data_IF_750880511857
#
_entry.id   IF_750880511857
#
_cell.length_a   1.000
_cell.length_b   1.000
_cell.length_c   1.000
_cell.angle_alpha   90.00
_cell.angle_beta   90.00
_cell.angle_gamma   90.00
#
_symmetry.space_group_name_H-M   'P 1'
#
loop_
_entity.id
_entity.type
_entity.pdbx_description
1 polymer ?
#
# COMPACT_ATOMS: atom_id res chain seq x y z
N UNK A 1 27.21 5.55 -25.79
CA UNK A 1 25.98 6.18 -26.89
C UNK A 1 25.01 5.19 -27.08
N UNK A 2 24.97 3.72 -26.59
CA UNK A 2 23.78 3.20 -27.31
C UNK A 2 22.94 2.34 -26.15
N UNK A 3 22.65 2.67 -24.88
CA UNK A 3 21.95 2.39 -23.57
C UNK A 3 20.62 2.72 -24.50
N UNK A 4 19.54 1.34 -25.15
CA UNK A 4 18.46 1.47 -25.23
C UNK A 4 17.91 1.21 -23.65
N UNK A 5 17.02 2.38 -23.54
CA UNK A 5 16.50 2.91 -22.10
C UNK A 5 15.39 3.15 -22.92
N UNK A 6 14.07 1.99 -22.58
CA UNK A 6 12.60 2.25 -23.00
C UNK A 6 12.06 2.03 -21.15
N UNK A 7 10.62 3.09 -21.13
CA UNK A 7 10.24 3.41 -20.09
C UNK A 7 8.86 2.12 -20.61
N UNK A 8 8.51 1.15 -20.00
CA UNK A 8 6.98 0.17 -20.26
C UNK A 8 6.18 0.38 -19.20
N UNK A 9 4.91 0.30 -19.44
CA UNK A 9 4.12 0.06 -18.38
C UNK A 9 3.51 -0.93 -18.32
N UNK A 10 4.02 -1.74 -17.13
CA UNK A 10 2.95 -2.90 -16.77
C UNK A 10 1.99 -2.92 -15.63
N UNK A 11 1.09 -3.70 -15.49
CA UNK A 11 0.11 -3.49 -14.10
C UNK A 11 0.68 -3.86 -13.21
N UNK A 12 0.22 -2.71 -11.76
CA UNK A 12 0.48 -3.01 -10.47
C UNK A 12 0.76 -4.38 -10.10
N UNK A 13 -0.26 -5.32 -10.24
CA UNK A 13 -0.52 -6.61 -10.05
C UNK A 13 0.38 -7.69 -10.43
N UNK A 14 1.01 -7.21 -11.62
CA UNK A 14 2.48 -8.24 -12.34
C UNK A 14 3.59 -7.82 -11.11
N UNK A 15 3.62 -6.50 -11.20
CA UNK A 15 4.92 -5.98 -10.56
C UNK A 15 4.77 -6.58 -8.66
N UNK A 16 3.57 -6.72 -8.44
CA UNK A 16 3.46 -7.31 -6.95
C UNK A 16 3.85 -8.96 -7.03
N UNK A 17 3.10 -9.87 -7.84
CA UNK A 17 3.24 -11.20 -7.51
C UNK A 17 5.17 -11.34 -8.39
N UNK A 18 6.00 -10.13 -9.15
CA UNK A 18 7.22 -10.21 -9.17
C UNK A 18 7.99 -9.84 -8.16
N UNK A 19 7.51 -9.22 -6.93
CA UNK A 19 8.28 -8.52 -6.05
C UNK A 19 7.94 -8.95 -4.62
N UNK A 20 7.21 -10.33 -4.48
CA UNK A 20 6.86 -10.45 -3.33
C UNK A 20 6.31 -11.97 -3.82
N UNK A 21 5.98 -12.81 -2.42
CA UNK A 21 5.48 -14.07 -2.54
C UNK A 21 4.05 -14.49 -2.39
N UNK A 22 3.67 -13.15 -2.97
CA UNK A 22 1.82 -13.38 -2.55
C UNK A 22 1.37 -14.33 -4.25
N UNK A 23 0.72 -15.27 -3.87
CA UNK A 23 0.00 -15.89 -4.45
C UNK A 23 0.27 -17.07 -5.59
N UNK A 24 1.62 -17.65 -5.19
CA UNK A 24 2.54 -18.00 -5.86
C UNK A 24 3.50 -17.79 -6.40
N UNK A 25 3.99 -16.53 -5.77
CA UNK A 25 5.01 -15.61 -6.29
C UNK A 25 6.25 -16.16 -6.18
N UNK A 26 7.30 -15.51 -7.47
CA UNK A 26 8.43 -16.31 -8.07
C UNK A 26 9.63 -16.69 -6.47
N UNK A 27 10.09 -17.69 -6.25
CA UNK A 27 11.26 -18.13 -5.04
C UNK A 27 12.13 -16.66 -4.89
N UNK A 28 12.14 -16.80 -3.12
CA UNK A 28 13.42 -16.02 -2.64
C UNK A 28 14.56 -16.30 -2.85
N UNK A 29 15.13 -15.62 -4.16
CA UNK A 29 16.45 -15.93 -4.23
C UNK A 29 17.64 -14.66 -3.32
N UNK A 30 19.00 -15.37 -3.45
CA UNK A 30 19.73 -14.71 -2.92
C UNK A 30 20.15 -13.58 -3.81
N UNK A 31 20.55 -12.24 -3.43
CA UNK A 31 20.65 -10.97 -3.81
C UNK A 31 21.95 -11.13 -4.71
N UNK A 32 21.35 -10.29 -5.72
CA UNK A 32 22.94 -9.97 -6.45
C UNK A 32 23.90 -9.45 -6.01
N UNK A 33 25.43 -10.26 -6.30
CA UNK A 33 26.84 -9.84 -5.83
C UNK A 33 27.03 -8.56 -5.61
N UNK A 34 27.18 -7.83 -4.64
CA UNK A 34 27.54 -5.91 -4.36
C UNK A 34 28.72 -5.66 -5.11
N UNK A 35 29.95 -6.85 -5.35
CA UNK A 35 31.41 -6.56 -5.42
C UNK A 35 31.30 -6.96 -7.09
N UNK A 36 30.42 -7.77 -7.54
CA UNK A 36 30.98 -8.28 -9.01
C UNK A 36 29.52 -7.31 -10.11
N UNK A 37 28.51 -7.52 -9.33
CA UNK A 37 27.50 -7.43 -10.23
C UNK A 37 26.08 -8.36 -10.70
N UNK A 38 27.19 -9.73 -10.52
CA UNK A 38 26.56 -10.74 -11.29
C UNK A 38 25.23 -11.06 -10.23
N UNK A 39 23.88 -11.76 -11.06
CA UNK A 39 22.94 -12.27 -9.90
C UNK A 39 23.92 -14.28 -10.46
N UNK A 40 23.25 -14.34 -9.42
CA UNK A 40 23.85 -15.91 -9.29
C UNK A 40 22.66 -16.69 -10.13
N UNK A 41 23.38 -18.25 -10.56
CA UNK A 41 22.58 -18.86 -11.42
C UNK A 41 21.07 -19.05 -10.89
N UNK A 42 20.48 -19.41 -11.58
CA UNK A 42 18.95 -20.43 -11.14
C UNK A 42 19.59 -20.93 -9.84
N UNK A 43 20.16 -22.12 -10.58
CA UNK A 43 20.61 -23.47 -9.55
C UNK A 43 21.44 -22.89 -7.92
N UNK A 44 22.37 -21.81 -8.43
CA UNK A 44 22.45 -21.06 -7.07
C UNK A 44 20.79 -20.36 -6.05
N UNK A 45 20.05 -20.44 -7.02
CA UNK A 45 19.22 -19.56 -6.10
C UNK A 45 19.01 -18.02 -6.49
N UNK A 46 19.73 -17.56 -7.73
CA UNK A 46 19.69 -16.20 -8.02
C UNK A 46 18.25 -15.62 -8.81
N UNK A 47 17.83 -14.92 -8.42
CA UNK A 47 16.39 -14.21 -8.97
C UNK A 47 16.09 -12.54 -9.02
N UNK A 48 16.27 -12.23 -10.20
CA UNK A 48 15.44 -10.83 -10.10
C UNK A 48 14.36 -10.54 -9.93
N UNK A 49 14.31 -9.52 -9.13
CA UNK A 49 13.08 -8.89 -7.94
C UNK A 49 12.89 -7.57 -8.82
N UNK A 50 11.32 -7.57 -8.94
CA UNK A 50 10.84 -5.83 -8.74
C UNK A 50 11.36 -5.40 -7.71
N UNK A 51 11.83 -4.20 -7.64
CA UNK A 51 11.83 -3.29 -5.98
C UNK A 51 10.44 -2.31 -6.86
N UNK A 52 9.58 -2.12 -5.72
CA UNK A 52 7.97 -1.10 -6.14
C UNK A 52 8.93 -0.03 -5.23
N UNK A 53 8.77 1.16 -5.86
CA UNK A 53 9.48 2.37 -5.23
C UNK A 53 7.87 2.99 -4.84
N UNK A 54 7.33 3.79 -4.51
CA UNK A 54 6.26 4.95 -4.39
C UNK A 54 6.56 6.26 -4.82
N UNK A 55 5.56 6.86 -5.20
CA UNK A 55 5.65 8.55 -5.96
C UNK A 55 6.43 9.26 -4.69
N UNK A 56 7.31 10.06 -5.10
CA UNK A 56 7.92 10.75 -4.60
C UNK A 56 7.01 12.15 -3.65
N UNK A 57 6.11 12.17 -4.86
CA UNK A 57 4.63 13.29 -4.68
C UNK A 57 3.68 13.07 -3.65
N UNK A 58 3.66 11.91 -3.62
CA UNK A 58 2.12 10.93 -3.13
C UNK A 58 2.69 10.83 -1.94
N UNK A 59 3.94 10.56 -1.41
CA UNK A 59 5.07 10.48 0.03
C UNK A 59 4.74 12.14 0.68
N UNK A 60 4.91 13.21 -0.39
CA UNK A 60 5.02 14.00 0.25
C UNK A 60 3.72 15.02 0.37
N UNK A 61 2.33 13.97 0.29
CA UNK A 61 1.16 14.37 0.27
C UNK A 61 1.06 13.69 1.86
N UNK A 62 1.17 12.54 1.58
CA UNK A 62 0.75 11.66 2.55
C UNK A 62 1.67 11.84 4.59
N UNK A 63 2.81 12.69 4.34
CA UNK A 63 3.33 13.12 5.39
C UNK A 63 2.42 14.18 5.72
N UNK A 64 1.32 14.76 5.27
CA UNK A 64 0.63 15.65 6.21
C UNK A 64 -0.94 15.48 6.10
N UNK A 65 -0.64 13.95 6.06
CA UNK A 65 -2.33 13.22 6.27
C UNK A 65 -2.24 12.25 7.92
N UNK A 66 -3.61 12.06 8.52
CA UNK A 66 -3.53 11.07 9.44
C UNK A 66 -3.56 10.00 9.38
N UNK A 67 -2.46 9.23 10.48
CA UNK A 67 -1.84 7.84 9.38
C UNK A 67 -0.72 7.66 9.21
N UNK A 68 0.05 8.58 8.65
CA UNK A 68 1.40 8.41 7.85
C UNK A 68 2.43 8.10 8.54
N UNK A 69 2.22 7.54 10.01
CA UNK A 69 3.25 6.25 10.37
C UNK A 69 3.17 4.50 9.89
N UNK A 70 1.83 4.80 9.39
CA UNK A 70 1.15 3.36 8.62
C UNK A 70 2.51 3.16 7.29
N UNK A 71 2.62 4.17 7.02
CA UNK A 71 3.47 4.23 5.50
C UNK A 71 4.85 4.86 5.92
N UNK A 72 5.25 4.78 6.87
CA UNK A 72 6.70 4.57 7.46
C UNK A 72 7.17 6.09 7.66
N UNK A 73 6.83 7.32 7.56
CA UNK A 73 6.53 8.95 8.12
C UNK A 73 6.38 9.25 9.50
N UNK A 74 7.48 9.25 10.58
CA UNK A 74 7.88 9.15 11.83
C UNK A 74 8.36 10.43 12.12
N UNK A 75 8.66 11.64 11.09
CA UNK A 75 9.13 13.00 11.44
C UNK A 75 7.70 13.61 12.64
N UNK A 76 8.36 14.71 13.57
CA UNK A 76 7.27 15.28 13.85
C UNK A 76 6.52 16.86 13.25
N UNK A 77 7.52 17.27 12.05
CA UNK A 77 7.35 17.90 11.03
C UNK A 77 6.49 17.36 9.93
N UNK A 78 5.79 17.62 8.96
CA UNK A 78 5.54 16.97 7.92
C UNK A 78 6.64 17.71 6.79
N UNK A 79 7.36 19.10 6.96
CA UNK A 79 8.79 19.03 6.16
C UNK A 79 9.68 18.26 6.39
N UNK A 80 9.67 18.08 7.77
CA UNK A 80 10.78 16.75 7.85
C UNK A 80 10.54 15.48 7.10
N UNK A 81 9.18 14.90 7.30
CA UNK A 81 9.33 13.97 6.70
C UNK A 81 9.20 13.94 4.84
N UNK A 82 9.03 15.28 4.27
CA UNK A 82 8.64 15.26 3.24
C UNK A 82 10.17 15.37 2.84
N UNK A 83 11.51 16.03 3.52
CA UNK A 83 12.52 16.14 2.99
C UNK A 83 13.60 14.56 2.89
N UNK A 84 12.77 13.60 3.84
CA UNK A 84 13.36 12.53 4.15
C UNK A 84 12.72 12.02 2.40
N UNK A 85 11.75 12.21 2.83
CA UNK A 85 10.69 11.37 1.52
C UNK A 85 11.10 11.70 0.20
N UNK A 86 12.08 12.67 -0.18
CA UNK A 86 12.75 13.47 -1.36
C UNK A 86 13.98 12.89 -1.21
N UNK A 87 14.82 12.58 -0.21
CA UNK A 87 15.75 12.17 -0.49
C UNK A 87 16.13 10.72 -0.93
N UNK A 88 15.35 10.08 -1.42
CA UNK A 88 14.89 8.76 -2.06
C UNK A 88 15.05 7.49 -1.08
N UNK A 89 14.75 6.47 -1.24
CA UNK A 89 14.33 5.27 -0.31
C UNK A 89 15.86 4.87 0.22
N UNK A 90 17.20 5.30 0.12
CA UNK A 90 18.11 5.12 0.25
C UNK A 90 18.11 5.81 1.77
N UNK A 91 17.80 6.92 1.91
CA UNK A 91 17.94 8.29 2.26
C UNK A 91 16.94 7.96 3.79
N UNK A 92 15.80 7.87 3.52
CA UNK A 92 14.55 7.57 4.18
C UNK A 92 14.83 6.43 5.29
N UNK A 93 15.66 5.39 4.84
CA UNK A 93 15.47 4.57 5.77
C UNK A 93 16.92 4.79 6.64
N UNK A 94 18.11 5.60 6.38
CA UNK A 94 18.87 5.96 7.43
C UNK A 94 18.31 6.67 8.68
N UNK A 95 17.48 8.08 7.50
CA UNK A 95 16.67 9.09 8.75
C UNK A 95 15.38 8.71 9.04
N UNK A 96 14.79 7.55 9.17
CA UNK A 96 13.48 6.97 9.98
C UNK A 96 14.31 6.22 11.09
N UNK A 97 15.57 5.73 10.70
CA UNK A 97 16.51 4.65 11.68
C UNK A 97 16.99 5.59 12.65
N UNK A 98 17.32 6.99 12.75
CA UNK A 98 17.56 7.74 13.72
C UNK A 98 16.34 8.81 14.78
N UNK A 99 15.35 8.86 13.89
CA UNK A 99 14.53 9.65 14.57
C UNK A 99 13.43 8.82 15.18
N UNK A 100 13.72 7.17 14.39
CA UNK A 100 12.62 6.23 15.67
C UNK A 100 13.80 5.82 16.88
N UNK A 101 14.77 5.61 16.61
CA UNK A 101 16.11 5.64 18.23
C UNK A 101 15.70 6.58 18.84
N UNK A 102 15.52 7.88 18.52
CA UNK A 102 15.48 8.97 19.44
C UNK A 102 13.83 8.83 20.40
N UNK A 103 13.08 8.53 19.93
CA UNK A 103 11.71 8.24 19.94
C UNK A 103 11.73 7.13 20.61
N UNK A 104 12.22 5.86 20.44
CA UNK A 104 12.29 4.61 21.04
C UNK A 104 13.55 4.66 22.58
N UNK A 105 14.11 5.24 22.33
CA UNK A 105 15.07 5.91 23.80
C UNK A 105 14.08 6.46 24.76
N UNK A 106 13.44 7.59 24.22
CA UNK A 106 12.73 8.20 25.14
C UNK A 106 11.56 7.06 26.06
N UNK A 107 11.11 6.53 25.17
CA UNK A 107 10.11 5.56 25.37
C UNK A 107 10.64 4.33 26.29
N UNK A 108 11.92 3.61 25.92
CA UNK A 108 12.37 2.91 26.88
C UNK A 108 13.16 3.60 28.13
N UNK A 109 13.27 4.54 27.94
CA UNK A 109 13.70 5.54 28.98
C UNK A 109 12.49 5.85 30.09
N UNK A 110 11.43 6.10 29.64
CA UNK A 110 9.86 6.24 30.30
C UNK A 110 9.49 4.62 30.67
N UNK A 111 9.83 3.80 29.99
CA UNK A 111 9.33 2.63 30.64
C UNK A 111 10.66 1.66 32.02
N UNK A 112 11.40 2.28 31.67
CA UNK A 112 12.42 1.92 32.26
C UNK A 112 12.19 2.38 33.98
N UNK A 113 11.87 4.06 33.98
CA UNK A 113 11.06 4.19 35.08
C UNK A 113 9.83 3.42 35.44
N UNK A 114 9.21 3.23 34.67
CA UNK A 114 7.77 2.39 35.27
C UNK A 114 8.09 1.24 36.01
N UNK A 115 8.83 0.41 34.67
CA UNK A 115 9.20 -1.00 35.50
C UNK A 115 10.56 -0.91 37.07
N UNK A 116 10.71 0.04 37.20
CA UNK A 116 11.62 0.73 38.57
C UNK A 116 10.63 0.60 39.51
N UNK A 117 9.43 0.65 39.19
CA UNK A 117 8.39 0.61 40.17
C UNK A 117 7.08 -0.34 40.03
N UNK A 118 7.47 -1.30 39.30
CA UNK A 118 6.61 -2.71 39.33
C UNK A 118 8.13 -3.95 39.15
N UNK A 119 8.41 -3.99 39.93
CA UNK A 119 9.66 -4.87 40.09
C UNK A 119 8.79 -6.44 40.80
N UNK A 120 7.54 -6.98 41.20
CA UNK A 120 7.36 -8.03 41.45
C UNK A 120 6.59 -8.67 40.49
N UNK A 121 7.28 -9.90 40.03
CA UNK A 121 6.39 -11.26 39.57
C UNK A 121 6.28 -11.63 37.79
N UNK A 122 6.82 -12.41 37.10
CA UNK A 122 6.78 -12.93 36.13
C UNK A 122 7.49 -12.92 35.19
N UNK A 123 8.67 -13.85 34.46
CA UNK A 123 9.77 -14.16 33.93
C UNK A 123 9.11 -14.87 32.69
N UNK A 124 8.43 -13.75 31.56
CA UNK A 124 8.45 -14.21 30.36
C UNK A 124 8.60 -12.88 29.75
N UNK A 125 9.70 -12.11 29.51
CA UNK A 125 10.07 -10.92 28.32
C UNK A 125 9.65 -11.25 27.31
N UNK A 126 8.71 -10.87 26.08
CA UNK A 126 8.88 -10.79 25.08
C UNK A 126 10.14 -10.65 24.27
N UNK A 127 10.94 -11.07 23.59
CA UNK A 127 11.77 -11.19 22.86
C UNK A 127 11.25 -9.92 21.78
N UNK A 128 12.41 -8.74 22.03
CA UNK A 128 11.90 -8.02 20.72
C UNK A 128 12.43 -8.58 19.50
N UNK A 129 10.92 -8.38 18.95
CA UNK A 129 11.24 -9.26 17.06
C UNK A 129 12.61 -8.16 16.71
N UNK A 130 13.20 -8.55 16.27
CA UNK A 130 14.51 -8.44 15.20
C UNK A 130 13.75 -6.97 14.50
N UNK A 131 14.00 -6.07 14.93
CA UNK A 131 12.93 -4.40 14.21
C UNK A 131 14.08 -4.91 12.58
N UNK A 132 13.28 -5.21 11.62
CA UNK A 132 13.82 -5.07 9.89
C UNK A 132 13.44 -3.79 10.01
N UNK A 133 14.77 -3.28 9.16
CA UNK A 133 14.84 -2.47 7.62
C UNK A 133 12.99 -2.00 7.53
N UNK A 134 12.77 -1.07 7.94
CA UNK A 134 11.19 -0.32 7.62
C UNK A 134 11.60 0.49 6.02
N UNK A 135 11.25 -0.05 5.55
CA UNK A 135 11.24 0.25 4.10
C UNK A 135 9.70 1.55 3.68
N UNK A 136 10.09 2.43 3.11
CA UNK A 136 8.70 3.32 3.43
C UNK A 136 7.92 2.63 2.15
N UNK A 137 6.48 2.36 3.05
CA UNK A 137 4.90 1.80 2.25
C UNK A 137 4.33 3.13 1.25
N UNK A 138 3.87 2.02 0.43
CA UNK A 138 3.50 2.89 -0.97
C UNK A 138 2.26 3.30 -0.25
N UNK A 139 2.22 4.58 -0.38
CA UNK A 139 0.99 5.33 0.16
C UNK A 139 -0.65 5.09 -0.26
N UNK A 140 -1.43 5.07 0.25
CA UNK A 140 -3.01 5.07 -0.36
C UNK A 140 -3.62 5.94 0.56
N UNK A 141 -4.93 6.43 -0.12
CA UNK A 141 -5.45 8.02 0.65
C UNK A 141 -6.88 7.28 0.90
N UNK A 142 -7.40 7.37 1.67
CA UNK A 142 -9.20 7.09 2.05
C UNK A 142 -9.78 8.71 2.24
N UNK A 143 -11.06 8.69 2.49
CA UNK A 143 -11.76 8.84 3.38
C UNK A 143 -13.13 8.85 3.22
N UNK A 144 -14.16 8.32 4.52
CA UNK A 144 -15.05 8.10 5.31
C UNK A 144 -16.18 8.44 4.27
N UNK A 145 -16.58 9.81 3.78
CA UNK A 145 -17.58 10.16 3.06
C UNK A 145 -17.33 9.36 2.01
N UNK A 146 -16.29 9.45 1.25
CA UNK A 146 -16.09 8.89 -0.57
C UNK A 146 -16.90 7.95 -0.52
N UNK A 147 -18.07 7.16 -1.05
CA UNK A 147 -18.43 6.03 -1.26
C UNK A 147 -18.93 5.61 -2.46
N UNK A 148 -18.26 4.96 -3.37
CA UNK A 148 -18.69 4.67 -4.73
C UNK A 148 -19.88 3.87 -4.78
N UNK A 149 -20.93 3.86 -5.65
CA UNK A 149 -22.17 2.93 -5.79
C UNK A 149 -21.14 2.23 -7.32
N UNK A 150 -21.02 0.68 -6.40
CA UNK A 150 -21.08 -0.57 -7.50
C UNK A 150 -21.96 -0.36 -8.95
N UNK A 151 -21.11 -0.61 -10.11
CA UNK A 151 -21.66 -1.45 -10.85
C UNK A 151 -22.62 -2.65 -10.42
N UNK A 152 -23.46 -2.44 -11.14
CA UNK A 152 -25.12 -4.25 -11.16
C UNK A 152 -24.19 -5.16 -11.54
N UNK A 153 -23.00 -5.51 -12.23
CA UNK A 153 -22.16 -6.40 -12.06
C UNK A 153 -21.16 -7.14 -11.19
N UNK A 154 -20.78 -6.36 -10.44
CA UNK A 154 -20.14 -6.15 -9.64
C UNK A 154 -20.63 -6.10 -8.15
N UNK A 155 -22.11 -5.83 -8.24
CA UNK A 155 -22.91 -5.69 -6.88
C UNK A 155 -22.92 -7.26 -6.99
N UNK A 156 -23.25 -7.91 -7.62
CA UNK A 156 -23.57 -9.32 -8.21
C UNK A 156 -22.58 -10.48 -7.51
N UNK A 157 -21.18 -9.79 -7.83
CA UNK A 157 -19.81 -10.50 -7.56
C UNK A 157 -19.75 -10.31 -6.22
N UNK A 158 -19.47 -9.14 -5.68
CA UNK A 158 -18.86 -8.44 -4.35
C UNK A 158 -20.34 -8.57 -3.23
N UNK A 159 -21.62 -9.16 -3.57
CA UNK A 159 -22.56 -9.13 -2.66
C UNK A 159 -22.97 -7.68 -1.98
N UNK A 160 -21.65 -6.45 -1.94
CA UNK A 160 -21.93 -4.64 -1.40
C UNK A 160 -22.34 -4.27 -2.60
N UNK A 161 -23.06 -3.20 -2.05
CA UNK A 161 -24.06 -2.05 -3.14
C UNK A 161 -22.82 -0.77 -3.02
N UNK A 162 -21.88 -0.69 -2.13
CA UNK A 162 -21.15 0.23 -2.04
C UNK A 162 -19.41 -0.01 -2.01
N UNK A 163 -18.59 0.43 -2.34
CA UNK A 163 -17.14 0.66 -2.29
C UNK A 163 -16.51 1.96 -2.00
N UNK A 164 -15.57 1.45 -1.01
CA UNK A 164 -14.48 2.44 -0.36
C UNK A 164 -13.40 2.19 -0.99
N UNK A 165 -13.51 3.83 -2.12
CA UNK A 165 -12.40 4.10 -2.91
C UNK A 165 -11.00 4.23 -1.94
N UNK A 166 -10.08 3.45 -2.62
CA UNK A 166 -8.25 3.77 -1.81
C UNK A 166 -7.84 4.59 -3.23
N UNK A 167 -7.47 5.67 -3.05
CA UNK A 167 -6.79 6.53 -3.65
C UNK A 167 -5.46 6.68 -3.84
N UNK A 168 -4.86 6.25 -4.59
CA UNK A 168 -3.34 6.09 -4.87
C UNK A 168 -2.55 7.45 -5.39
N UNK A 169 -3.62 8.57 -5.40
CA UNK A 169 -3.21 10.04 -5.79
C UNK A 169 -3.98 11.00 -4.77
N UNK A 170 -3.79 11.45 -3.98
CA UNK A 170 -4.20 12.33 -3.26
C UNK A 170 -4.75 13.71 -4.08
N UNK A 171 -4.27 13.82 -5.09
CA UNK A 171 -4.73 14.97 -6.30
C UNK A 171 -6.18 14.46 -6.77
N UNK A 172 -6.56 13.18 -7.43
CA UNK A 172 -7.69 12.36 -7.61
C UNK A 172 -8.76 12.19 -6.67
N UNK A 173 -7.93 11.72 -5.60
CA UNK A 173 -9.08 11.87 -3.97
C UNK A 173 -9.64 13.55 -4.03
N UNK A 174 -8.90 14.81 -3.97
CA UNK A 174 -9.66 15.84 -3.54
C UNK A 174 -10.38 16.58 -4.67
N UNK A 175 -9.72 16.10 -6.28
CA UNK A 175 -10.79 16.01 -7.36
C UNK A 175 -12.15 15.83 -7.18
N UNK A 176 -11.87 14.38 -7.04
CA UNK A 176 -13.85 13.63 -6.71
C UNK A 176 -14.25 14.54 -5.56
N UNK A 177 -13.66 14.24 -4.13
CA UNK A 177 -14.11 15.37 -3.07
C UNK A 177 -15.02 16.37 -3.84
N UNK A 178 -14.28 17.41 -4.24
CA UNK A 178 -15.21 18.73 -4.94
C UNK A 178 -15.97 18.03 -5.91
N UNK A 179 -15.84 17.45 -6.34
CA UNK A 179 -17.48 17.09 -7.67
C UNK A 179 -18.06 16.68 -6.90
N UNK A 180 -17.78 15.79 -5.85
CA UNK A 180 -18.75 15.33 -5.05
C UNK A 180 -19.15 16.41 -4.37
N UNK A 181 -18.62 17.52 -3.61
CA UNK A 181 -19.15 18.70 -2.96
C UNK A 181 -20.00 19.58 -3.76
N UNK A 182 -19.65 19.45 -4.83
CA UNK A 182 -20.44 20.71 -6.17
C UNK A 182 -21.93 20.05 -6.03
N UNK A 183 -22.32 18.22 -5.63
CA UNK A 183 -23.94 17.97 -6.04
C UNK A 183 -23.81 18.08 -4.36
N UNK A 184 -23.56 17.72 -3.54
CA UNK A 184 -23.72 18.15 -2.13
C UNK A 184 -23.16 19.37 -1.39
N UNK A 185 -23.40 20.21 -1.11
CA UNK A 185 -22.55 21.59 -0.60
C UNK A 185 -22.62 21.45 0.79
N UNK A 186 -23.42 20.46 1.47
CA UNK A 186 -23.94 19.86 3.19
C UNK A 186 -22.23 19.77 3.43
N UNK A 187 -21.47 19.46 2.64
CA UNK A 187 -20.22 18.53 2.81
C UNK A 187 -19.17 19.97 3.19
N UNK A 188 -18.13 19.01 4.06
CA UNK A 188 -16.90 19.90 4.71
C UNK A 188 -16.22 20.51 3.63
N UNK A 189 -15.54 21.68 4.03
CA UNK A 189 -14.49 22.04 2.75
C UNK A 189 -13.66 21.05 2.73
N UNK A 190 -13.08 20.62 3.44
CA UNK A 190 -11.84 19.56 2.92
C UNK A 190 -11.94 18.54 3.51
N UNK A 191 -11.81 17.42 2.93
CA UNK A 191 -11.75 15.59 2.72
C UNK A 191 -10.77 16.00 4.29
N UNK A 192 -11.64 14.66 5.29
CA UNK A 192 -10.50 14.21 6.43
C UNK A 192 -9.95 13.17 5.70
N UNK A 193 -8.57 13.15 5.39
CA UNK A 193 -7.90 12.37 4.99
C UNK A 193 -7.16 11.42 5.56
N UNK A 194 -7.20 9.94 5.75
CA UNK A 194 -6.40 8.96 6.26
C UNK A 194 -5.59 8.13 5.10
N UNK A 195 -3.85 7.84 5.68
CA UNK A 195 -3.30 7.32 4.85
C UNK A 195 -2.82 5.78 5.64
N UNK A 196 -3.06 4.88 4.44
CA UNK A 196 -2.76 3.45 4.48
C UNK A 196 -1.65 3.18 3.69
N UNK A 197 -0.57 2.11 4.22
CA UNK A 197 0.26 1.51 3.30
C UNK A 197 -0.31 0.55 2.67
N UNK A 198 -0.34 0.34 1.27
CA UNK A 198 -0.79 -0.19 0.16
C UNK A 198 -0.89 -2.12 0.64
N UNK A 199 0.47 -2.27 1.07
CA UNK A 199 0.58 -3.61 1.60
C UNK A 199 0.18 -4.28 2.74
N UNK A 200 0.41 -3.44 3.49
CA UNK A 200 -0.91 -4.08 4.74
C UNK A 200 -2.34 -4.42 4.57
N UNK A 201 -2.87 -3.04 3.73
CA UNK A 201 -4.22 -3.10 3.25
C UNK A 201 -4.26 -4.19 2.66
N UNK A 202 -3.39 -4.67 1.56
CA UNK A 202 -3.51 -6.00 0.92
C UNK A 202 -3.19 -6.94 1.49
N UNK A 203 -2.63 -7.28 2.87
CA UNK A 203 -2.03 -8.27 3.28
C UNK A 203 -3.06 -8.28 4.35
N UNK A 204 -4.17 -7.54 4.88
CA UNK A 204 -5.10 -7.56 5.37
C UNK A 204 -6.74 -8.40 4.43
N UNK A 205 -6.46 -7.64 3.51
CA UNK A 205 -7.94 -8.43 2.30
C UNK A 205 -7.62 -9.81 2.41
N UNK A 206 -5.95 -10.22 2.05
CA UNK A 206 -5.50 -11.60 2.13
C UNK A 206 -6.02 -13.09 3.05
N UNK A 207 -5.25 -11.80 4.44
CA UNK A 207 -5.91 -12.83 5.60
C UNK A 207 -7.73 -12.95 5.50
N UNK A 208 -8.20 -11.52 5.22
CA UNK A 208 -9.76 -11.99 5.57
C UNK A 208 -10.36 -13.07 4.97
N UNK A 209 -9.86 -12.82 3.87
CA UNK A 209 -10.38 -14.37 2.46
C UNK A 209 -9.69 -15.40 2.98
N UNK A 210 -8.79 -15.40 3.20
CA UNK A 210 -8.46 -16.93 4.13
C UNK A 210 -9.24 -17.55 4.82
N UNK A 211 -9.18 -16.44 5.94
CA UNK A 211 -10.10 -16.39 7.32
C UNK A 211 -11.48 -17.05 7.08
N UNK A 212 -12.26 -17.24 5.76
CA UNK A 212 -13.27 -17.34 5.39
C UNK A 212 -13.73 -19.03 5.05
N UNK A 213 -14.44 -19.57 6.24
CA UNK A 213 -14.45 -20.61 5.85
C UNK A 213 -14.56 -21.26 4.13
N UNK A 214 -14.09 -22.54 3.43
CA UNK A 214 -14.21 -22.38 1.91
C UNK A 214 -15.25 -23.60 2.28
N UNK A 215 -16.28 -22.61 2.06
CA UNK A 215 -17.28 -23.64 1.50
C UNK A 215 -17.16 -25.08 0.40
N UNK A 216 -17.59 -26.65 0.91
CA UNK A 216 -17.17 -27.40 -0.07
C UNK A 216 -18.23 -27.08 -1.34
N UNK A 217 -18.04 -27.46 -2.51
CA UNK A 217 -18.32 -27.38 -3.65
C UNK A 217 -19.19 -28.02 -3.71
N UNK A 218 -20.39 -28.52 -3.11
CA UNK A 218 -21.36 -29.76 -3.84
C UNK A 218 -22.35 -29.31 -3.65
N UNK A 219 -23.37 -29.33 -4.34
CA UNK A 219 -24.51 -29.29 -4.24
C UNK A 219 -25.64 -28.23 -5.05
N UNK A 220 -25.30 -27.52 -6.11
CA UNK A 220 -25.97 -26.49 -6.78
C UNK A 220 -27.35 -26.87 -7.05
N UNK A 221 -28.25 -28.23 -6.79
CA UNK A 221 -29.74 -27.96 -7.07
C UNK A 221 -30.72 -28.18 -5.61
N UNK A 222 -29.97 -27.47 -4.63
CA UNK A 222 -30.46 -27.36 -3.47
C UNK A 222 -30.55 -25.66 -2.88
N UNK A 223 -29.83 -24.80 -3.28
CA UNK A 223 -29.57 -23.80 -3.21
C UNK A 223 -29.96 -22.20 -3.73
N UNK A 224 -31.09 -23.05 -4.72
CA UNK A 224 -31.99 -21.50 -5.12
C UNK A 224 -32.88 -21.11 -4.56
N UNK A 225 -33.25 -22.10 -3.51
CA UNK A 225 -34.43 -20.91 -2.41
C UNK A 225 -33.36 -20.71 -1.61
N UNK A 226 -31.59 -21.07 -1.05
CA UNK A 226 -30.92 -20.32 0.04
C UNK A 226 -30.38 -19.19 -0.53
N UNK A 227 -30.30 -18.80 -1.98
CA UNK A 227 -29.36 -17.22 -2.15
C UNK A 227 -30.46 -16.29 -2.03
N UNK A 228 -31.65 -16.50 -2.12
CA UNK A 228 -32.11 -15.65 -1.73
C UNK A 228 -32.77 -15.11 -0.68
N UNK A 229 -32.15 -15.34 0.79
CA UNK A 229 -32.05 -15.35 1.69
C UNK A 229 -31.16 -14.73 2.38
N UNK A 230 -29.79 -14.67 1.54
CA UNK A 230 -28.38 -14.25 1.70
C UNK A 230 -28.46 -12.79 0.74
N UNK A 231 -29.07 -13.00 -0.33
CA UNK A 231 -29.52 -10.81 -0.44
C UNK A 231 -30.07 -10.40 0.60
N UNK A 232 -30.69 -10.39 1.62
CA UNK A 232 -31.43 -9.94 2.48
C UNK A 232 -30.94 -9.77 4.05
N UNK A 233 -30.19 -10.30 4.13
CA UNK A 233 -28.85 -9.82 5.15
C UNK A 233 -28.54 -9.00 5.24
N UNK A 234 -28.75 -7.35 5.46
CA UNK A 234 -28.54 -6.32 5.38
C UNK A 234 -27.50 -6.10 6.76
N UNK A 235 -26.47 -6.91 6.67
CA UNK A 235 -25.26 -7.08 7.93
C UNK A 235 -24.42 -5.56 6.80
N UNK A 236 -24.54 -4.97 6.96
CA UNK A 236 -23.65 -3.59 7.84
C UNK A 236 -21.93 -4.06 8.36
N UNK A 237 -21.98 -5.38 8.10
CA UNK A 237 -20.45 -5.22 8.31
C UNK A 237 -18.98 -4.79 7.15
N UNK A 238 -18.78 -3.86 7.34
CA UNK A 238 -17.74 -3.06 6.54
C UNK A 238 -16.58 -4.33 6.64
N UNK A 239 -16.94 -5.19 5.44
CA UNK A 239 -15.30 -6.02 4.82
C UNK A 239 -14.84 -5.16 4.37
N UNK A 240 -13.23 -5.68 4.34
CA UNK A 240 -12.41 -5.23 3.77
C UNK A 240 -12.40 -5.76 1.60
N UNK A 241 -13.64 -6.54 1.32
CA UNK A 241 -13.55 -6.78 -0.05
C UNK A 241 -14.24 -5.62 -0.45
N UNK A 242 -15.21 -4.50 -0.22
CA UNK A 242 -15.26 -3.16 -0.51
C UNK A 242 -14.38 -2.38 -1.02
N UNK A 243 -13.20 -2.56 -0.60
CA UNK A 243 -12.11 -1.82 -0.91
C UNK A 243 -11.90 -1.87 -2.59
N UNK A 244 -11.83 -0.81 -3.11
CA UNK A 244 -11.43 -0.28 -4.67
C UNK A 244 -10.58 0.15 -5.00
N UNK A 245 -9.52 -0.01 -5.40
CA UNK A 245 -7.65 0.71 -5.64
C UNK A 245 -8.43 1.58 -6.59
N UNK A 246 -8.34 2.88 -6.28
CA UNK A 246 -8.41 3.83 -7.47
C UNK A 246 -7.02 4.17 -8.14
N UNK A 247 -6.20 4.12 -9.85
CA UNK A 247 -4.99 3.83 -10.11
C UNK A 247 -4.75 5.70 -9.89
N UNK A 248 -3.50 6.47 -10.16
CA UNK A 248 -3.30 7.57 -10.52
C UNK A 248 -3.70 8.54 -11.44
N UNK A 249 -4.62 9.37 -12.12
CA UNK A 249 -5.21 9.42 -13.03
C UNK A 249 -4.04 9.54 -14.27
N UNK A 250 -3.08 10.47 -13.76
CA UNK A 250 -1.82 10.76 -14.25
C UNK A 250 -0.87 8.77 -14.55
N UNK A 251 -0.81 8.03 -14.75
CA UNK A 251 -0.37 7.13 -14.72
C UNK A 251 -1.28 6.74 -15.70
N UNK A 252 -3.01 6.65 -15.81
CA UNK A 252 -3.48 6.11 -16.77
C UNK A 252 -3.51 6.84 -18.03
N UNK A 253 -3.53 8.35 -18.22
CA UNK A 253 -3.24 9.24 -19.39
C UNK A 253 -1.57 8.63 -19.98
N UNK A 254 -0.86 8.61 -19.03
CA UNK A 254 0.79 8.19 -19.27
C UNK A 254 0.71 7.19 -20.21
N UNK A 255 -0.13 5.82 -19.55
CA UNK A 255 -0.17 4.43 -20.28
C UNK A 255 -0.37 4.80 -21.99
N UNK A 256 -1.52 5.69 -21.83
CA UNK A 256 -2.23 5.82 -22.86
C UNK A 256 -1.33 7.36 -24.11
N UNK A 257 -0.72 7.28 -23.50
CA UNK A 257 0.50 8.11 -24.66
C UNK A 257 1.49 7.14 -24.98
N UNK A 258 1.99 6.49 -23.80
CA UNK A 258 2.79 5.41 -24.46
C UNK A 258 2.14 4.86 -25.57
N UNK A 259 0.68 4.22 -25.36
CA UNK A 259 0.07 2.81 -26.44
C UNK A 259 0.56 4.06 -27.90
N UNK A 260 -0.07 5.44 -27.72
CA UNK A 260 -0.60 6.35 -28.95
C UNK A 260 1.09 6.22 -29.89
N UNK A 261 1.79 6.60 -29.00
CA UNK A 261 3.64 7.27 -29.69
C UNK A 261 4.17 6.48 -29.78
N UNK A 262 4.04 5.02 -29.38
CA UNK A 262 5.04 4.18 -29.11
C UNK A 262 6.09 3.99 -28.41
N UNK A 263 7.01 2.71 -27.55
CA UNK A 263 7.82 2.89 -26.97
C UNK A 263 8.97 3.84 -27.06
N UNK A 264 9.04 5.42 -27.14
CA UNK A 264 10.41 6.07 -27.46
C UNK A 264 11.13 5.61 -26.54
N UNK A 265 12.52 5.91 -27.37
CA UNK A 265 13.58 6.01 -26.66
C UNK A 265 13.78 6.88 -25.47
N UNK A 266 14.48 6.87 -24.57
CA UNK A 266 14.43 8.00 -23.35
C UNK A 266 15.78 8.24 -23.64
N UNK A 267 15.98 9.86 -24.23
CA UNK A 267 16.70 10.52 -24.25
C UNK A 267 17.08 10.38 -23.13
N UNK A 268 17.86 10.39 -22.17
CA UNK A 268 19.11 10.75 -20.95
C UNK A 268 19.71 11.63 -21.33
N UNK A 269 19.39 12.56 -21.02
CA UNK A 269 20.78 13.80 -20.60
C UNK A 269 21.55 13.33 -20.24
N UNK A 270 22.77 13.35 -20.64
CA UNK A 270 24.17 13.06 -19.52
C UNK A 270 24.08 14.29 -18.65
N UNK A 271 24.22 13.43 -17.23
CA UNK A 271 24.42 14.38 -15.84
C UNK A 271 25.70 14.66 -16.45
N UNK A 272 25.69 16.32 -16.44
CA UNK A 272 26.66 16.84 -15.82
C UNK A 272 27.15 16.75 -14.64
#
# INVERSE_FOLDING_TARGET
>A
KDADLRITASSFAKALRQSTNFGEGLPTGRPMDPYTGKVPSEKEGGYLRYKIAPSARELFYAARCKGKQRVGLYGQDARDDARNAAKGLDAITRGTQDAQAKLDGKAEAAQKEANKKKKRNDANAPIPAKRKLRKVGIPVFYTPMLQRRLPVFKQITSGSKKAKPFFMSYEDLVENWNDLRKAHPEMPEKPEVEVFNLIDVLTSMDKEQNSKPKIPILDWKNQIGAVKKRFSSDSDEETLQDITFVPPSYAARYKEQLRAQGNGKARLRPMR
#
